data_IF_328643808203
#
_entry.id   IF_328643808203
#
_cell.length_a   1.000
_cell.length_b   1.000
_cell.length_c   1.000
_cell.angle_alpha   90.00
_cell.angle_beta   90.00
_cell.angle_gamma   90.00
#
_symmetry.space_group_name_H-M   'P 1'
#
loop_
_entity.id
_entity.type
_entity.pdbx_description
1 polymer ?
#
# COMPACT_ATOMS: atom_id res chain seq x y z
N UNK A 1 -6.87 21.11 1.24
CA UNK A 1 -5.39 22.67 1.07
C UNK A 1 -4.92 22.02 2.37
N UNK A 2 -3.62 22.16 2.44
CA UNK A 2 -2.49 22.04 3.70
C UNK A 2 -1.61 23.61 3.91
N UNK A 3 -1.83 23.48 5.57
CA UNK A 3 -0.79 25.11 5.48
C UNK A 3 0.96 24.63 5.69
N UNK A 4 1.66 25.15 4.87
CA UNK A 4 3.00 24.93 4.99
C UNK A 4 3.96 25.01 6.26
N UNK A 5 3.70 25.64 7.16
CA UNK A 5 3.92 25.05 8.83
C UNK A 5 3.80 24.31 9.02
N UNK A 6 2.88 23.68 9.12
CA UNK A 6 1.88 22.20 9.44
C UNK A 6 2.47 21.04 8.24
N UNK A 7 2.59 21.41 7.46
CA UNK A 7 3.71 20.10 6.30
C UNK A 7 4.87 20.20 7.15
N UNK A 8 5.82 21.17 6.97
CA UNK A 8 6.85 21.30 7.43
C UNK A 8 7.30 20.72 9.34
N UNK A 9 5.99 20.85 9.88
CA UNK A 9 6.27 20.84 11.28
C UNK A 9 5.75 18.79 11.30
N UNK A 10 5.15 18.20 10.64
CA UNK A 10 5.06 16.73 10.50
C UNK A 10 6.07 16.24 8.98
N UNK A 11 6.72 16.66 8.89
CA UNK A 11 7.64 16.12 7.93
C UNK A 11 7.60 15.81 6.31
N UNK A 12 6.12 16.56 5.71
CA UNK A 12 6.17 16.18 4.63
C UNK A 12 5.42 14.71 4.14
N UNK A 13 5.34 14.18 3.03
CA UNK A 13 4.85 12.90 2.40
C UNK A 13 6.04 11.96 2.97
N UNK A 14 5.45 10.73 3.29
CA UNK A 14 7.01 9.97 3.83
C UNK A 14 7.46 8.49 2.38
N UNK A 15 8.26 9.44 1.51
CA UNK A 15 8.43 8.47 0.93
C UNK A 15 9.31 6.78 0.40
N UNK A 16 8.99 6.54 1.45
CA UNK A 16 8.78 4.78 1.70
C UNK A 16 7.75 4.55 1.14
N UNK A 17 6.67 4.89 1.46
CA UNK A 17 5.13 4.40 0.12
C UNK A 17 5.62 4.71 -1.07
N UNK A 18 6.40 3.66 -1.76
CA UNK A 18 6.79 3.73 -2.59
C UNK A 18 5.75 2.59 -3.78
N UNK A 19 5.31 2.58 -4.69
CA UNK A 19 5.46 3.43 -5.54
C UNK A 19 4.31 4.50 -5.32
N UNK A 20 3.44 4.23 -4.60
CA UNK A 20 2.03 4.62 -4.53
C UNK A 20 1.30 3.85 -3.42
N UNK A 21 0.08 4.71 -2.94
CA UNK A 21 -0.52 4.07 -2.16
C UNK A 21 -0.20 4.54 -0.47
N UNK A 22 -0.91 4.83 0.69
CA UNK A 22 -0.71 5.30 2.37
C UNK A 22 0.90 6.19 2.30
N UNK A 23 0.96 6.85 1.74
CA UNK A 23 1.68 8.28 1.64
C UNK A 23 0.79 9.36 2.56
N UNK A 24 -0.40 9.45 1.60
CA UNK A 24 -1.30 10.81 1.99
C UNK A 24 -2.19 9.80 3.39
N UNK A 25 -2.70 9.31 3.70
CA UNK A 25 -3.01 8.44 5.08
C UNK A 25 -1.71 8.65 5.98
N UNK A 26 -0.48 7.94 5.59
CA UNK A 26 0.34 8.10 6.66
C UNK A 26 0.56 10.02 7.17
N UNK A 27 0.42 10.53 6.30
CA UNK A 27 0.43 12.30 6.58
C UNK A 27 -0.56 12.87 6.86
N UNK A 28 -2.08 12.43 6.57
CA UNK A 28 -3.41 13.10 7.72
C UNK A 28 -3.20 12.61 8.86
N UNK A 29 -2.60 11.02 9.07
CA UNK A 29 -2.51 10.45 10.90
C UNK A 29 -1.48 11.06 11.02
N UNK A 30 -0.84 11.93 11.20
CA UNK A 30 0.40 12.16 11.47
C UNK A 30 -0.18 13.96 11.48
N UNK A 31 -0.67 14.50 10.49
CA UNK A 31 -1.22 16.14 11.07
C UNK A 31 -2.21 15.55 12.34
N UNK A 32 -3.21 14.87 12.21
CA UNK A 32 -4.04 14.70 13.51
C UNK A 32 -3.45 14.47 14.47
N UNK A 33 -2.12 13.68 14.73
CA UNK A 33 -1.49 13.18 15.74
C UNK A 33 -1.00 14.49 16.39
N UNK A 34 -0.67 15.47 15.42
CA UNK A 34 -0.17 17.09 15.55
C UNK A 34 -1.06 17.70 16.30
N UNK A 35 -2.20 17.52 16.39
CA UNK A 35 -3.55 18.45 17.45
C UNK A 35 -4.15 19.10 16.35
N UNK A 36 -3.84 18.99 14.49
CA UNK A 36 -4.22 19.75 13.76
C UNK A 36 -5.82 18.66 13.08
N UNK A 37 -7.08 19.39 12.92
CA UNK A 37 -8.07 19.15 12.76
C UNK A 37 -7.88 18.68 10.66
N UNK A 38 -8.88 18.09 10.60
CA UNK A 38 -8.64 17.46 9.16
C UNK A 38 -10.30 17.85 9.02
N UNK A 39 -10.94 18.54 7.97
CA UNK A 39 -11.68 18.48 7.75
C UNK A 39 -12.10 18.78 6.17
N UNK A 40 -12.91 17.91 5.77
CA UNK A 40 -13.81 17.51 4.49
C UNK A 40 -14.73 18.89 3.96
N UNK A 41 -14.13 19.76 2.92
CA UNK A 41 -15.53 20.55 2.40
C UNK A 41 -15.84 20.13 0.79
N UNK A 42 -17.51 20.17 1.15
CA UNK A 42 -18.24 19.24 -0.26
C UNK A 42 -18.48 20.07 -1.35
N UNK A 43 -17.86 21.86 -0.96
CA UNK A 43 -17.74 22.94 -1.97
C UNK A 43 -16.70 22.71 -3.05
N UNK A 44 -15.28 22.05 -2.83
CA UNK A 44 -13.77 22.26 -3.02
C UNK A 44 -14.28 20.97 -3.85
N UNK A 45 -14.65 21.28 -5.43
CA UNK A 45 -14.39 19.86 -6.51
C UNK A 45 -13.46 20.37 -6.98
N UNK A 46 -12.80 18.63 -7.70
CA UNK A 46 -11.79 19.09 -8.69
C UNK A 46 -11.84 17.79 -9.37
N UNK A 47 -12.27 17.95 -10.91
CA UNK A 47 -11.99 16.88 -11.74
C UNK A 47 -10.62 16.26 -11.39
N UNK A 48 -10.95 14.73 -11.53
CA UNK A 48 -9.82 14.06 -11.38
C UNK A 48 -9.77 12.92 -12.91
N UNK A 49 -8.69 12.91 -13.41
CA UNK A 49 -8.33 11.38 -14.71
C UNK A 49 -7.91 10.67 -13.68
N UNK A 50 -8.66 9.58 -13.24
CA UNK A 50 -8.29 9.08 -12.16
C UNK A 50 -7.48 7.99 -13.15
N UNK A 51 -6.15 7.24 -12.18
CA UNK A 51 -5.13 6.39 -12.59
C UNK A 51 -3.89 6.77 -13.79
N UNK A 52 -3.47 7.85 -14.04
CA UNK A 52 -2.37 8.29 -14.51
C UNK A 52 -1.07 7.77 -13.98
N UNK A 53 -0.90 7.97 -12.25
CA UNK A 53 0.27 6.82 -11.60
C UNK A 53 -0.24 5.61 -11.50
N UNK A 54 -1.44 5.05 -11.94
CA UNK A 54 -1.46 3.69 -11.73
C UNK A 54 -1.75 2.57 -12.89
N UNK A 55 -2.06 3.34 -14.17
CA UNK A 55 -2.20 3.32 -15.53
C UNK A 55 -0.85 2.49 -16.04
N UNK A 56 0.32 2.75 -15.69
CA UNK A 56 1.60 2.04 -15.48
C UNK A 56 1.81 0.88 -14.75
N UNK A 57 1.26 1.15 -13.85
CA UNK A 57 1.74 -0.27 -12.94
C UNK A 57 0.60 -1.29 -13.72
N UNK A 58 1.68 -2.53 -13.33
CA UNK A 58 0.86 -4.07 -13.63
C UNK A 58 -0.23 -4.46 -13.02
N UNK A 59 -0.90 -5.46 -12.95
CA UNK A 59 -1.91 -5.85 -11.50
C UNK A 59 -1.26 -6.07 -10.54
N UNK A 60 -0.08 -7.10 -11.13
CA UNK A 60 1.15 -7.64 -9.72
C UNK A 60 1.49 -6.77 -9.01
N UNK A 61 2.44 -5.53 -9.36
CA UNK A 61 2.98 -4.04 -9.14
C UNK A 61 1.92 -3.49 -8.00
N UNK A 62 0.68 -3.26 -8.26
CA UNK A 62 -0.26 -2.67 -7.71
C UNK A 62 -0.84 -3.37 -6.39
N UNK A 63 -0.82 -5.19 -6.48
CA UNK A 63 -0.74 -5.84 -5.13
C UNK A 63 0.13 -5.85 -4.30
N UNK A 64 1.42 -5.53 -4.76
CA UNK A 64 2.61 -5.70 -3.96
C UNK A 64 2.77 -4.39 -3.40
N UNK A 65 2.22 -3.17 -4.19
CA UNK A 65 2.78 -1.96 -3.58
C UNK A 65 1.40 -1.37 -2.24
N UNK A 66 0.53 -2.32 -2.48
CA UNK A 66 -1.02 -1.66 -1.84
C UNK A 66 -0.38 -2.89 -0.79
N UNK A 67 -0.39 -3.93 -0.68
CA UNK A 67 -0.09 -4.72 0.55
C UNK A 67 1.23 -4.48 1.05
N UNK A 68 2.10 -4.03 0.32
CA UNK A 68 3.86 -3.87 1.19
C UNK A 68 3.91 -2.85 1.91
N UNK A 69 3.00 -1.60 1.23
CA UNK A 69 2.73 0.05 2.05
C UNK A 69 1.27 0.03 3.28
N UNK A 70 0.73 -0.82 3.19
CA UNK A 70 -0.39 -1.34 3.89
C UNK A 70 0.33 -1.88 5.11
N UNK A 71 0.90 -3.24 5.42
CA UNK A 71 1.94 -3.77 6.38
C UNK A 71 3.11 -2.11 6.84
N UNK A 72 3.57 -1.61 6.06
CA UNK A 72 4.49 -0.73 6.23
C UNK A 72 3.42 0.37 7.54
N UNK A 73 2.37 0.56 6.85
CA UNK A 73 1.86 2.05 7.76
C UNK A 73 1.53 1.33 9.26
N UNK A 74 1.34 -0.07 9.03
CA UNK A 74 0.48 -0.70 10.16
C UNK A 74 1.45 -0.93 11.03
N UNK A 75 2.81 -1.09 10.45
CA UNK A 75 4.22 -0.75 11.55
C UNK A 75 4.01 0.18 12.37
N UNK A 76 3.92 1.37 11.52
CA UNK A 76 4.46 3.08 11.92
C UNK A 76 3.16 3.22 12.90
N UNK A 77 1.73 2.86 12.74
CA UNK A 77 1.09 3.82 13.68
C UNK A 77 -0.02 2.43 14.63
N UNK A 78 0.24 1.26 14.60
CA UNK A 78 -0.76 0.17 15.21
C UNK A 78 0.62 -0.39 16.00
N UNK A 79 -0.45 -0.73 17.35
CA UNK A 79 0.05 -1.96 18.48
C UNK A 79 0.59 -3.11 17.56
N UNK A 80 1.57 -3.53 18.25
CA UNK A 80 1.87 -5.31 18.35
C UNK A 80 1.10 -5.79 17.80
N UNK A 81 0.28 -6.27 18.65
CA UNK A 81 -1.07 -7.12 18.66
C UNK A 81 -1.86 -7.27 17.21
N UNK A 82 -2.50 -5.73 16.81
CA UNK A 82 -2.87 -4.91 15.99
C UNK A 82 -2.03 -5.72 14.70
N UNK A 83 -1.52 -5.07 14.79
CA UNK A 83 -0.16 -5.33 13.53
C UNK A 83 -0.23 -7.16 13.32
N UNK A 84 -0.06 -7.98 14.15
CA UNK A 84 -0.55 -9.02 13.93
C UNK A 84 -0.89 -10.14 13.21
N UNK A 85 -2.87 -9.40 14.13
CA UNK A 85 -3.79 -9.70 13.85
C UNK A 85 -4.14 -9.59 12.28
N UNK A 86 -4.06 -7.89 11.37
CA UNK A 86 -3.88 -7.74 10.04
C UNK A 86 -2.95 -8.33 9.65
N UNK A 87 -1.88 -8.68 9.86
CA UNK A 87 -1.02 -9.51 8.88
C UNK A 87 -1.55 -10.79 8.79
N UNK A 88 -1.99 -11.41 9.72
CA UNK A 88 -3.02 -13.18 9.83
C UNK A 88 -4.26 -12.65 8.43
N UNK A 89 -5.16 -11.62 9.12
CA UNK A 89 -6.34 -10.94 7.88
C UNK A 89 -5.78 -10.50 6.56
N UNK A 90 -5.09 -10.33 6.61
CA UNK A 90 -4.66 -10.33 5.12
C UNK A 90 -3.69 -11.32 4.50
N UNK A 91 -3.50 -12.59 4.94
CA UNK A 91 -2.93 -13.41 4.56
C UNK A 91 -3.87 -13.81 4.20
N UNK A 92 -4.77 -14.42 5.23
CA UNK A 92 -6.49 -15.07 5.14
C UNK A 92 -6.73 -14.50 4.15
N UNK A 93 -7.35 -13.50 3.76
CA UNK A 93 -8.02 -12.70 2.49
C UNK A 93 -7.50 -13.03 1.18
N UNK A 94 -6.07 -13.08 0.93
CA UNK A 94 -5.17 -13.09 -0.12
C UNK A 94 -5.62 -14.56 -0.47
N UNK A 95 -5.52 -15.34 0.71
CA UNK A 95 -5.53 -17.13 0.08
C UNK A 95 -6.91 -17.39 -0.15
N UNK A 96 -8.25 -17.12 0.28
CA UNK A 96 -9.37 -16.61 -0.16
C UNK A 96 -9.26 -15.78 -1.71
N UNK A 97 -9.07 -14.62 -1.96
CA UNK A 97 -8.71 -14.04 -3.40
C UNK A 97 -8.19 -15.14 -4.18
N UNK A 98 -7.32 -15.57 -4.14
CA UNK A 98 -6.43 -16.40 -4.82
C UNK A 98 -7.30 -17.82 -5.11
N UNK A 99 -7.91 -18.82 -4.30
CA UNK A 99 -9.15 -19.47 -4.43
C UNK A 99 -9.87 -18.94 -4.98
N UNK A 100 -10.72 -18.21 -4.80
CA UNK A 100 -11.74 -17.65 -5.95
C UNK A 100 -11.58 -17.45 -7.02
N UNK A 101 -10.15 -17.07 -7.01
CA UNK A 101 -9.42 -16.71 -8.60
C UNK A 101 -9.67 -18.10 -9.71
N UNK A 102 -9.07 -19.30 -8.74
CA UNK A 102 -8.98 -20.64 -9.20
C UNK A 102 -10.71 -21.11 -9.41
N UNK A 103 -11.23 -20.58 -8.38
CA UNK A 103 -13.17 -21.15 -8.71
C UNK A 103 -13.38 -20.82 -9.98
N UNK A 104 -12.79 -19.58 -10.74
CA UNK A 104 -13.67 -18.69 -12.39
C UNK A 104 -14.29 -17.55 -11.16
N UNK A 105 -13.78 -16.75 -10.36
CA UNK A 105 -14.20 -15.53 -9.87
C UNK A 105 -13.61 -14.52 -10.45
N UNK A 106 -12.55 -14.70 -10.70
CA UNK A 106 -11.44 -13.25 -11.25
C UNK A 106 -10.05 -14.28 -12.40
N UNK A 107 -9.11 -12.95 -13.03
CA UNK A 107 -8.78 -12.87 -14.24
C UNK A 107 -7.33 -13.73 -13.51
N UNK A 108 -6.61 -13.98 -14.14
CA UNK A 108 -5.03 -15.22 -14.55
C UNK A 108 -4.46 -14.05 -13.79
N UNK A 109 -4.26 -12.94 -14.28
CA UNK A 109 -3.73 -11.54 -13.76
C UNK A 109 -3.77 -11.75 -12.20
N UNK A 110 -4.65 -11.57 -11.69
CA UNK A 110 -5.01 -11.40 -10.27
C UNK A 110 -4.98 -12.51 -9.66
N UNK A 111 -5.16 -13.55 -9.91
CA UNK A 111 -4.86 -15.07 -9.60
C UNK A 111 -3.39 -15.04 -9.40
N UNK A 112 -1.99 -15.01 -10.47
CA UNK A 112 -0.55 -14.97 -10.01
C UNK A 112 -0.23 -13.75 -9.32
N UNK A 113 -0.86 -12.69 -9.37
CA UNK A 113 -0.67 -11.35 -8.07
C UNK A 113 -0.75 -11.40 -6.62
N UNK A 114 -1.91 -11.93 -6.58
CA UNK A 114 -2.35 -13.09 -5.39
C UNK A 114 -1.26 -14.31 -4.63
N UNK A 115 -0.90 -15.08 -5.48
CA UNK A 115 0.35 -15.92 -5.09
C UNK A 115 1.46 -15.64 -4.93
N UNK A 116 1.84 -14.45 -5.76
CA UNK A 116 3.51 -14.05 -5.44
C UNK A 116 3.33 -12.76 -4.22
N UNK A 117 2.03 -12.01 -3.85
CA UNK A 117 2.26 -11.10 -2.56
C UNK A 117 2.24 -12.37 -1.69
N UNK A 118 1.14 -13.31 -1.61
CA UNK A 118 1.39 -14.59 -0.30
C UNK A 118 2.58 -14.99 -0.23
N UNK A 119 3.48 -15.74 -1.66
CA UNK A 119 4.56 -16.10 -1.57
C UNK A 119 6.00 -15.60 -0.52
N UNK A 120 5.88 -13.91 -1.48
CA UNK A 120 6.65 -12.78 -0.49
C UNK A 120 6.35 -12.94 0.98
N UNK A 121 5.14 -12.75 1.12
CA UNK A 121 4.57 -12.86 2.58
C UNK A 121 4.83 -13.89 3.35
N UNK A 122 5.28 -15.29 2.56
CA UNK A 122 5.56 -16.53 3.56
C UNK A 122 7.15 -16.49 4.07
N UNK A 123 7.91 -15.45 2.87
CA UNK A 123 9.59 -15.79 3.80
C UNK A 123 9.59 -14.74 4.66
N UNK A 124 8.81 -14.13 4.98
CA UNK A 124 9.64 -12.72 6.00
C UNK A 124 8.59 -13.06 7.33
N UNK A 125 9.09 -13.37 8.19
CA UNK A 125 8.53 -13.21 9.51
C UNK A 125 8.20 -11.77 9.84
N UNK A 126 7.12 -11.91 10.89
CA UNK A 126 6.07 -10.58 11.73
C UNK A 126 7.33 -9.25 11.68
N UNK A 127 8.34 -9.61 12.10
CA UNK A 127 9.58 -9.48 12.68
C UNK A 127 10.47 -8.42 11.57
N UNK A 128 10.32 -9.40 10.53
CA UNK A 128 11.24 -8.84 9.61
C UNK A 128 11.33 -7.88 9.10
N UNK A 129 12.20 -6.44 8.91
CA UNK A 129 12.12 -5.21 8.63
C UNK A 129 11.86 -5.37 7.02
N UNK A 130 12.29 -6.29 6.29
CA UNK A 130 12.70 -6.40 4.63
C UNK A 130 11.12 -6.96 4.55
N UNK A 131 9.68 -7.49 5.02
CA UNK A 131 8.41 -7.78 4.16
C UNK A 131 8.64 -6.54 3.22
N UNK A 132 8.77 -5.08 3.95
CA UNK A 132 7.89 -3.99 3.37
C UNK A 132 8.85 -3.40 1.88
N UNK A 133 10.37 -4.17 2.61
CA UNK A 133 11.44 -3.98 1.47
C UNK A 133 10.93 -5.18 0.15
N UNK A 134 11.00 -5.86 0.09
CA UNK A 134 10.47 -7.22 -0.36
C UNK A 134 9.01 -7.24 -1.26
N UNK A 135 8.28 -6.29 -0.91
CA UNK A 135 7.30 -5.94 -1.60
C UNK A 135 7.64 -4.44 -2.54
N UNK A 136 8.50 -3.96 -1.84
CA UNK A 136 8.71 -2.32 -2.11
C UNK A 136 9.87 -2.62 -3.71
N UNK A 137 10.10 -3.18 -3.80
CA UNK A 137 11.29 -3.15 -5.25
C UNK A 137 10.52 -3.20 -6.46
N UNK A 138 10.39 -2.89 -7.28
CA UNK A 138 9.56 -2.69 -8.51
C UNK A 138 10.60 -4.13 -9.20
N UNK A 139 10.72 -5.26 -9.99
CA UNK A 139 11.42 -6.16 -10.72
C UNK A 139 12.14 -4.91 -11.71
N UNK A 140 13.32 -4.56 -11.98
CA UNK A 140 13.56 -3.41 -13.07
C UNK A 140 12.85 -4.33 -14.70
N UNK A 141 11.62 -3.71 -14.78
CA UNK A 141 11.03 -3.89 -16.06
C UNK A 141 12.02 -4.52 -17.30
N UNK A 142 12.50 -5.41 -17.66
CA UNK A 142 13.23 -5.59 -18.50
C UNK A 142 12.80 -4.79 -19.81
N UNK A 143 14.22 -3.74 -20.62
CA UNK A 143 14.26 -3.15 -21.58
C UNK A 143 13.90 -4.14 -22.45
N UNK A 144 13.11 -4.04 -23.14
CA UNK A 144 12.90 -4.29 -24.39
C UNK A 144 13.74 -3.22 -25.15
N UNK A 145 15.53 -3.34 -25.27
CA UNK A 145 15.61 -2.40 -26.26
C UNK A 145 15.71 -3.28 -27.59
N UNK A 146 15.61 -2.45 -28.70
CA UNK A 146 15.88 -2.99 -30.16
C UNK A 146 16.52 -3.95 -30.28
#
# INVERSE_FOLDING_TARGET
>A
MLRRDVLRQVGGLDENFHPIWFEDVDLCLRVSKAGHAIHYDPRCVSEHTGGHSVGGLGVEERYRAWYGNLLRFSRKHFSKGTRRWLYIAVRVGLRLRWLLCVLGAGTTSERMACQNVIKTLGGFSLHDRNVAAGLGTASPAESKSS
#
